data_IF_987820949377
#
_entry.id   IF_987820949377
#
_cell.length_a   1.000
_cell.length_b   1.000
_cell.length_c   1.000
_cell.angle_alpha   90.00
_cell.angle_beta   90.00
_cell.angle_gamma   90.00
#
_symmetry.space_group_name_H-M   'P 1'
#
loop_
_entity.id
_entity.type
_entity.pdbx_description
1 polymer ?
#
# COMPACT_ATOMS: atom_id res chain seq x y z
N UNK A 1 -3.88 10.31 9.20
CA UNK A 1 -3.04 10.92 8.10
C UNK A 1 -1.98 9.47 8.03
N UNK A 2 -2.40 9.08 7.13
CA UNK A 2 -1.40 7.75 6.73
C UNK A 2 -0.76 8.40 5.09
N UNK A 3 0.68 8.27 5.42
CA UNK A 3 1.83 8.67 4.41
C UNK A 3 2.20 7.39 4.00
N UNK A 4 1.89 6.62 2.72
CA UNK A 4 2.77 5.66 1.99
C UNK A 4 3.98 6.71 1.24
N UNK A 5 5.37 6.11 1.11
CA UNK A 5 5.92 6.62 0.14
C UNK A 5 6.72 4.94 -0.67
N UNK A 6 5.98 5.64 -2.27
CA UNK A 6 6.26 3.90 -2.45
C UNK A 6 7.60 4.06 -3.63
N UNK A 7 8.04 2.86 -3.94
CA UNK A 7 9.27 3.16 -4.94
C UNK A 7 9.13 3.07 -6.48
N UNK A 8 7.76 2.88 -6.86
CA UNK A 8 7.67 2.69 -8.58
C UNK A 8 6.09 3.92 -8.76
N UNK A 9 5.98 4.60 -9.36
CA UNK A 9 4.71 4.83 -9.97
C UNK A 9 5.06 4.48 -12.13
N UNK A 10 3.72 4.19 -12.14
CA UNK A 10 3.53 3.61 -13.32
C UNK A 10 2.34 4.22 -13.88
N UNK A 11 1.92 4.76 -15.34
CA UNK A 11 0.98 5.64 -15.77
C UNK A 11 0.19 4.28 -16.56
N UNK A 12 -0.75 4.47 -16.23
CA UNK A 12 -1.93 3.57 -16.84
C UNK A 12 -2.80 4.21 -17.76
N UNK A 13 -3.08 3.58 -19.08
CA UNK A 13 -4.12 3.87 -20.13
C UNK A 13 -5.26 2.52 -19.92
N UNK A 14 -7.26 3.64 -20.30
CA UNK A 14 -7.60 2.52 -20.04
C UNK A 14 -9.00 2.98 -19.05
N UNK A 15 -9.45 2.20 -18.57
CA UNK A 15 -10.82 2.41 -17.79
C UNK A 15 -11.07 1.68 -16.80
N UNK A 16 -11.38 1.57 -15.37
CA UNK A 16 -11.79 1.01 -14.60
C UNK A 16 -12.58 -0.11 -14.97
N UNK A 17 -12.53 -1.40 -14.71
CA UNK A 17 -11.07 -2.16 -13.52
C UNK A 17 -9.94 -2.52 -14.32
N UNK A 18 -9.86 -1.85 -15.97
CA UNK A 18 -9.14 -2.62 -16.76
C UNK A 18 -8.15 -1.34 -17.40
N UNK A 19 -7.05 -1.50 -17.21
CA UNK A 19 -5.74 -0.42 -17.42
C UNK A 19 -5.17 -1.20 -17.91
N UNK A 20 -4.08 -0.91 -18.81
CA UNK A 20 -2.49 -1.31 -19.30
C UNK A 20 -1.59 -0.29 -18.96
N UNK A 21 -0.41 -0.96 -18.48
CA UNK A 21 0.48 -0.35 -17.61
C UNK A 21 1.49 -0.10 -19.21
N UNK A 22 1.94 1.22 -19.06
CA UNK A 22 2.29 2.11 -20.54
C UNK A 22 3.66 2.20 -20.37
N UNK A 23 4.13 3.03 -19.17
CA UNK A 23 5.08 3.83 -18.72
C UNK A 23 5.42 3.28 -17.23
N UNK A 24 6.83 2.79 -16.90
CA UNK A 24 6.96 2.77 -15.32
C UNK A 24 8.28 3.77 -15.14
N UNK A 25 7.77 5.12 -14.71
CA UNK A 25 8.85 6.16 -14.22
C UNK A 25 9.88 5.86 -13.24
N UNK A 26 11.28 5.80 -13.06
CA UNK A 26 11.46 5.39 -12.37
C UNK A 26 12.30 6.94 -11.54
N UNK A 27 11.12 7.22 -10.64
CA UNK A 27 11.08 8.31 -9.99
C UNK A 27 11.51 7.99 -8.75
N UNK A 28 12.77 8.15 -8.09
CA UNK A 28 13.02 8.13 -6.84
C UNK A 28 12.70 9.40 -5.81
N UNK A 29 12.58 9.23 -5.00
CA UNK A 29 12.13 10.50 -3.86
C UNK A 29 10.90 10.34 -3.48
N UNK A 30 10.67 12.02 -3.23
CA UNK A 30 8.99 12.74 -2.70
C UNK A 30 8.09 12.66 -3.51
N UNK A 31 8.60 12.21 -4.82
CA UNK A 31 6.99 12.09 -5.82
C UNK A 31 6.02 11.02 -6.20
N UNK A 32 6.70 9.76 -5.24
CA UNK A 32 6.14 8.91 -4.76
C UNK A 32 5.28 8.60 -3.65
N UNK A 33 5.13 10.33 -2.68
CA UNK A 33 4.55 9.97 -1.51
C UNK A 33 3.04 10.01 -1.57
N UNK A 34 2.01 9.28 -1.35
CA UNK A 34 0.70 9.41 -0.98
C UNK A 34 0.30 9.49 -0.09
N UNK A 35 -0.69 10.67 0.07
CA UNK A 35 -1.10 11.49 1.85
C UNK A 35 -2.18 11.13 2.13
N UNK A 36 -2.76 10.56 2.64
CA UNK A 36 -4.34 10.62 3.12
C UNK A 36 -4.90 11.41 4.62
N UNK A 37 -4.60 12.56 3.80
CA UNK A 37 -4.89 14.04 5.01
C UNK A 37 -6.08 14.36 4.11
N UNK A 38 -6.80 14.00 3.37
CA UNK A 38 -8.04 14.80 3.10
C UNK A 38 -9.21 14.29 2.94
N UNK A 39 -9.28 13.34 3.70
CA UNK A 39 -10.26 12.66 3.96
C UNK A 39 -11.43 12.40 4.91
N UNK A 40 -10.58 13.42 5.89
CA UNK A 40 -10.72 13.72 7.32
C UNK A 40 -10.95 12.80 8.60
N UNK A 41 -10.69 11.49 8.32
CA UNK A 41 -10.60 10.24 8.83
C UNK A 41 -9.41 9.73 9.32
N UNK A 42 -8.57 9.59 10.15
CA UNK A 42 -7.09 9.16 10.65
C UNK A 42 -7.18 7.87 10.70
N UNK A 43 -7.98 6.96 9.96
CA UNK A 43 -8.12 5.49 10.23
C UNK A 43 -6.74 4.26 9.59
N UNK A 44 -5.55 5.05 9.32
CA UNK A 44 -5.03 4.11 9.04
C UNK A 44 -5.23 3.44 7.55
N UNK A 45 -6.23 4.25 6.22
CA UNK A 45 -6.55 2.90 5.49
C UNK A 45 -6.46 4.45 4.65
N UNK A 46 -6.82 3.84 3.02
CA UNK A 46 -6.83 4.63 2.36
C UNK A 46 -7.96 3.78 1.64
N UNK A 47 -9.23 4.18 1.36
CA UNK A 47 -10.40 3.82 1.10
C UNK A 47 -10.38 4.09 -0.23
N UNK A 48 -11.33 3.68 -1.32
CA UNK A 48 -11.61 3.62 -2.87
C UNK A 48 -12.41 4.60 -2.67
N UNK A 49 -12.42 5.65 -2.96
CA UNK A 49 -13.24 7.24 -3.37
C UNK A 49 -12.23 8.50 -2.85
N UNK A 50 -11.43 8.27 -2.10
CA UNK A 50 -10.60 9.10 -1.08
C UNK A 50 -10.12 9.69 -1.92
N UNK A 51 -9.89 10.95 -1.21
CA UNK A 51 -9.06 11.88 -2.19
C UNK A 51 -7.91 11.97 -1.47
N UNK A 52 -6.75 11.83 -1.56
CA UNK A 52 -5.18 12.01 -1.52
C UNK A 52 -4.65 13.00 -2.45
N UNK A 53 -3.27 13.35 -1.02
CA UNK A 53 -2.47 14.74 -1.95
C UNK A 53 -1.18 13.41 -2.36
N UNK A 54 -1.19 13.79 -3.82
CA UNK A 54 -0.50 12.91 -4.82
C UNK A 54 0.86 14.14 -4.93
N UNK A 55 1.95 13.45 -5.77
CA UNK A 55 3.30 14.41 -6.11
C UNK A 55 2.75 15.82 -6.65
N UNK A 56 3.89 16.68 -6.33
CA UNK A 56 3.49 17.89 -6.27
C UNK A 56 2.52 18.70 -5.42
N UNK A 57 1.89 18.22 -4.59
CA UNK A 57 0.67 18.68 -4.16
C UNK A 57 -0.64 18.49 -4.55
N UNK A 58 -0.65 17.66 -6.02
CA UNK A 58 -2.13 17.82 -6.57
C UNK A 58 -3.09 16.61 -5.99
N UNK A 59 -4.35 16.63 -6.32
CA UNK A 59 -5.13 15.96 -5.75
C UNK A 59 -5.44 14.92 -6.70
N UNK A 60 -5.49 13.34 -5.94
CA UNK A 60 -6.00 12.58 -6.36
C UNK A 60 -7.22 11.69 -6.18
N UNK A 61 -7.74 11.24 -6.61
CA UNK A 61 -9.06 10.19 -6.04
C UNK A 61 -8.44 8.31 -6.14
N UNK A 62 -8.12 7.66 -5.20
CA UNK A 62 -8.03 6.34 -5.39
C UNK A 62 -9.13 5.54 -5.77
N UNK A 63 -8.88 4.79 -6.82
CA UNK A 63 -9.79 4.19 -7.77
C UNK A 63 -9.73 2.76 -8.08
N UNK A 64 -8.64 2.50 -6.58
CA UNK A 64 -8.54 0.72 -6.98
C UNK A 64 -7.55 0.52 -6.45
N UNK A 65 -6.88 -0.73 -5.35
CA UNK A 65 -5.76 -1.24 -5.00
C UNK A 65 -5.32 -2.60 -5.64
N UNK A 66 -4.20 -2.65 -5.04
CA UNK A 66 -3.82 -4.42 -5.75
C UNK A 66 -2.86 -4.54 -4.09
N UNK A 67 -2.58 -5.87 -4.29
CA UNK A 67 -1.63 -6.33 -3.13
C UNK A 67 -0.76 -5.76 -2.86
N UNK A 68 -0.07 -4.61 -3.57
CA UNK A 68 1.32 -4.43 -3.47
C UNK A 68 1.34 -2.54 -3.90
N UNK A 69 0.49 -1.91 -3.56
CA UNK A 69 0.10 -0.71 -4.09
C UNK A 69 -1.09 -0.13 -4.73
N UNK A 70 -1.43 1.16 -4.63
CA UNK A 70 -2.30 1.96 -4.69
C UNK A 70 -2.75 2.17 -6.42
N UNK A 71 -3.91 2.34 -6.90
CA UNK A 71 -3.95 2.81 -8.05
C UNK A 71 -5.05 4.47 -8.37
N UNK A 72 -4.42 5.39 -8.25
CA UNK A 72 -4.91 6.80 -8.12
C UNK A 72 -5.50 7.47 -9.80
N UNK A 73 -6.31 8.12 -9.50
CA UNK A 73 -6.93 8.90 -10.85
C UNK A 73 -6.33 10.24 -10.27
N UNK A 74 -5.54 11.22 -11.34
CA UNK A 74 -5.54 12.49 -10.74
C UNK A 74 -6.66 13.00 -11.12
N UNK A 75 -6.99 14.34 -10.40
CA UNK A 75 -7.58 14.66 -10.51
C UNK A 75 -8.14 16.14 -11.39
N UNK A 76 -6.72 16.68 -11.98
CA UNK A 76 -6.19 17.46 -12.47
C UNK A 76 -6.36 17.32 -14.17
N UNK A 77 -5.71 16.16 -13.90
CA UNK A 77 -5.40 15.59 -16.36
C UNK A 77 -6.07 14.65 -16.26
N UNK A 78 -7.00 13.69 -15.42
CA UNK A 78 -7.89 12.66 -15.20
C UNK A 78 -7.32 11.38 -15.66
N UNK A 79 -6.00 11.54 -15.39
CA UNK A 79 -4.48 10.52 -15.71
C UNK A 79 -4.72 9.68 -14.75
N UNK A 80 -4.45 8.05 -14.95
CA UNK A 80 -4.23 7.03 -13.73
C UNK A 80 -2.85 6.32 -13.80
N UNK A 81 -3.03 6.43 -12.37
CA UNK A 81 -1.55 5.85 -11.99
C UNK A 81 -1.11 4.89 -10.93
N UNK A 82 -0.40 3.72 -11.28
CA UNK A 82 -0.14 2.49 -10.17
C UNK A 82 1.24 3.34 -9.55
N UNK A 83 0.98 3.30 -7.93
CA UNK A 83 1.76 3.23 -6.89
C UNK A 83 2.21 1.86 -6.12
N UNK A 84 3.32 1.51 -6.32
CA UNK A 84 3.71 0.14 -5.46
C UNK A 84 5.15 0.29 -5.38
N UNK A 85 5.58 -1.13 -4.57
CA UNK A 85 6.59 -0.91 -4.32
C UNK A 85 6.95 -2.20 -4.83
N UNK A 86 6.24 -2.99 -6.53
CA UNK A 86 6.42 -3.97 -6.89
C UNK A 86 7.27 -3.59 -7.87
N UNK A 87 8.76 -3.88 -8.53
CA UNK A 87 9.30 -3.42 -9.63
C UNK A 87 8.98 -4.26 -10.78
N UNK A 88 8.21 -5.94 -11.20
CA UNK A 88 7.99 -6.62 -11.87
C UNK A 88 6.86 -6.04 -12.84
N UNK A 89 6.26 -4.92 -12.27
CA UNK A 89 5.09 -3.96 -12.97
C UNK A 89 6.40 -3.38 -14.65
N UNK A 90 7.64 -3.16 -13.98
CA UNK A 90 8.60 -2.49 -14.74
C UNK A 90 8.38 -3.38 -16.36
N UNK A 91 8.64 -4.51 -16.07
CA UNK A 91 8.89 -5.40 -17.21
C UNK A 91 7.81 -5.97 -18.00
N UNK A 92 6.43 -5.49 -17.15
CA UNK A 92 5.26 -5.86 -17.63
C UNK A 92 4.34 -4.39 -17.90
N UNK A 93 5.61 -3.48 -19.08
CA UNK A 93 4.94 -2.93 -19.92
C UNK A 93 4.21 -3.39 -20.93
N UNK A 94 2.91 -2.44 -21.89
CA UNK A 94 1.74 -3.32 -22.64
C UNK A 94 1.00 -4.20 -21.67
N UNK A 95 1.31 -4.80 -20.78
CA UNK A 95 0.39 -6.13 -20.23
C UNK A 95 -0.59 -4.91 -18.99
N UNK A 96 -1.94 -6.08 -19.68
CA UNK A 96 -3.00 -5.56 -18.66
C UNK A 96 -2.79 -6.15 -17.14
N UNK A 97 -3.22 -4.86 -16.40
CA UNK A 97 -3.11 -4.48 -14.83
C UNK A 97 -5.01 -4.88 -15.04
N UNK A 98 -5.27 -5.93 -14.63
CA UNK A 98 -6.30 -6.85 -13.90
C UNK A 98 -6.85 -7.51 -12.85
N UNK A 99 -8.42 -7.06 -12.87
CA UNK A 99 -8.51 -7.89 -11.02
C UNK A 99 -8.19 -7.20 -10.25
N UNK A 100 -7.91 -5.27 -10.06
CA UNK A 100 -7.16 -5.09 -9.18
C UNK A 100 -8.27 -4.68 -7.92
N UNK A 101 -8.79 -4.53 -6.70
CA UNK A 101 -9.94 -4.31 -6.61
C UNK A 101 -9.98 -3.06 -5.75
N UNK A 102 -11.01 -2.77 -6.30
CA UNK A 102 -12.47 -1.46 -6.53
C UNK A 102 -13.25 -1.29 -5.40
N UNK A 103 -13.28 -2.08 -4.09
CA UNK A 103 -14.22 -1.93 -3.08
C UNK A 103 -13.24 -1.62 -1.67
N UNK A 104 -12.12 -2.54 -1.45
CA UNK A 104 -11.29 -2.34 -0.32
C UNK A 104 -10.40 -1.52 -0.11
N UNK A 105 -10.08 -0.77 0.78
CA UNK A 105 -8.97 0.11 1.48
C UNK A 105 -7.47 -0.74 1.37
N UNK A 106 -6.89 0.00 1.19
CA UNK A 106 -5.40 -0.35 1.13
C UNK A 106 -5.14 -0.09 2.86
N UNK A 107 -4.72 -0.75 3.72
CA UNK A 107 -4.56 -0.96 5.11
C UNK A 107 -3.32 -0.57 5.35
N UNK A 108 -2.49 0.03 5.55
CA UNK A 108 -0.90 -0.17 6.33
C UNK A 108 -0.80 -0.78 8.01
N UNK A 109 -1.07 -2.07 8.16
CA UNK A 109 -0.82 -2.99 8.69
C UNK A 109 -0.20 -3.84 8.45
N UNK A 110 0.85 -4.76 8.88
CA UNK A 110 1.17 -5.58 9.16
C UNK A 110 0.44 -7.07 10.03
N UNK A 111 0.37 -7.97 9.48
CA UNK A 111 -0.39 -9.31 10.12
C UNK A 111 0.32 -9.71 11.29
N UNK A 112 -0.30 -10.52 12.05
CA UNK A 112 -0.21 -11.31 13.16
C UNK A 112 0.67 -12.21 12.77
N UNK A 113 1.92 -12.36 13.08
CA UNK A 113 2.99 -13.16 13.27
C UNK A 113 4.38 -12.77 12.00
N UNK A 114 3.94 -11.47 11.69
CA UNK A 114 5.27 -10.93 9.93
C UNK A 114 5.81 -10.64 11.55
N UNK A 115 7.47 -10.75 11.35
CA UNK A 115 8.19 -10.29 11.73
C UNK A 115 9.33 -9.40 11.53
N UNK A 116 9.70 -8.96 12.37
CA UNK A 116 10.15 -7.32 12.45
C UNK A 116 11.46 -7.21 12.70
N UNK A 117 12.17 -7.14 12.20
CA UNK A 117 14.14 -6.71 12.41
C UNK A 117 14.14 -5.96 13.77
N UNK A 118 14.56 -6.02 15.17
CA UNK A 118 14.98 -5.58 16.10
C UNK A 118 16.34 -5.51 16.01
N UNK A 119 17.02 -5.22 16.55
CA UNK A 119 18.94 -5.08 17.17
C UNK A 119 19.10 -6.51 17.36
N UNK A 120 18.17 -6.53 18.29
CA UNK A 120 18.61 -7.87 18.99
C UNK A 120 18.08 -9.17 18.22
N UNK A 121 17.06 -9.04 17.43
CA UNK A 121 16.93 -10.23 16.23
C UNK A 121 15.92 -9.89 15.79
N UNK A 122 15.28 -11.37 15.35
CA UNK A 122 13.73 -10.77 14.35
C UNK A 122 12.36 -11.10 15.50
N UNK A 123 11.61 -10.36 15.67
CA UNK A 123 10.77 -10.34 16.74
C UNK A 123 9.00 -10.10 16.07
N UNK A 124 7.93 -11.29 16.10
CA UNK A 124 6.78 -10.99 15.48
C UNK A 124 6.18 -9.76 15.83
N UNK A 125 5.03 -8.95 15.18
CA UNK A 125 4.70 -7.73 15.07
C UNK A 125 3.96 -7.63 16.57
N UNK A 126 2.77 -8.40 16.87
CA UNK A 126 2.54 -8.54 17.73
C UNK A 126 3.11 -8.24 19.10
N UNK A 127 4.14 -8.35 19.64
CA UNK A 127 5.30 -8.43 20.54
C UNK A 127 5.72 -7.22 20.83
N UNK A 128 5.90 -6.42 19.83
CA UNK A 128 6.68 -5.15 19.54
C UNK A 128 6.06 -4.30 20.25
N UNK A 129 6.31 -3.11 21.08
CA UNK A 129 5.60 -1.89 21.84
C UNK A 129 6.43 -0.57 21.71
N UNK A 130 5.40 -0.09 22.20
CA UNK A 130 5.81 1.92 21.95
C UNK A 130 7.06 1.59 22.37
N UNK A 131 8.29 2.40 22.41
CA UNK A 131 9.46 2.34 23.06
C UNK A 131 10.56 1.43 22.51
N UNK A 132 10.28 0.31 22.13
CA UNK A 132 10.76 -0.71 21.50
C UNK A 132 11.79 -0.30 20.17
N UNK A 133 13.16 -0.20 19.61
CA UNK A 133 13.75 -0.66 18.86
C UNK A 133 13.81 -1.24 17.28
N UNK A 134 13.56 -0.98 16.44
CA UNK A 134 13.40 -1.72 15.41
C UNK A 134 14.63 -1.34 14.43
N UNK A 135 14.86 -1.87 13.05
CA UNK A 135 15.48 -1.46 11.77
C UNK A 135 14.84 -1.03 11.07
N UNK A 136 15.01 0.05 10.20
CA UNK A 136 14.93 0.56 8.75
C UNK A 136 15.22 -0.26 7.84
N UNK A 137 15.04 0.14 6.67
CA UNK A 137 15.36 -0.86 5.43
C UNK A 137 16.49 -0.50 5.37
N UNK A 138 16.95 0.90 5.50
CA UNK A 138 18.99 1.36 5.44
C UNK A 138 19.60 1.04 6.51
N UNK A 139 19.13 -0.01 7.45
CA UNK A 139 19.75 -0.36 8.65
C UNK A 139 20.02 0.53 10.09
N UNK A 140 19.50 1.57 9.58
CA UNK A 140 19.64 2.83 11.24
C UNK A 140 18.33 2.20 12.14
N UNK A 141 18.97 2.33 13.61
CA UNK A 141 18.09 1.82 14.80
C UNK A 141 17.03 2.45 14.54
N UNK A 142 15.38 2.34 14.36
CA UNK A 142 14.68 3.53 15.10
C UNK A 142 13.83 3.29 15.78
N UNK A 143 13.27 4.26 17.11
CA UNK A 143 12.19 3.52 18.46
C UNK A 143 11.03 4.06 17.77
N UNK A 144 10.31 2.92 18.17
CA UNK A 144 8.52 2.83 17.45
C UNK A 144 7.69 4.04 18.74
N UNK A 145 7.26 4.96 18.01
CA UNK A 145 6.76 5.94 18.85
C UNK A 145 5.21 5.57 19.12
N UNK A 146 4.07 5.29 18.17
CA UNK A 146 3.15 4.96 18.72
C UNK A 146 2.92 3.27 17.77
N UNK A 147 1.89 2.47 18.38
CA UNK A 147 1.43 1.61 17.72
C UNK A 147 -0.02 1.67 18.28
N UNK A 148 -0.96 1.32 16.66
CA UNK A 148 -1.92 0.96 16.24
C UNK A 148 -2.45 -0.63 16.00
N UNK A 149 -3.92 -0.99 16.08
CA UNK A 149 -4.11 -2.25 16.58
C UNK A 149 -5.17 -2.00 15.35
N UNK A 150 -6.08 -3.16 14.25
CA UNK A 150 -6.76 -3.60 14.10
C UNK A 150 -7.08 -5.38 14.07
N UNK A 151 -8.66 -5.22 14.27
CA UNK A 151 -9.12 -7.01 14.32
C UNK A 151 -9.74 -6.46 12.95
N UNK A 152 -8.87 -7.01 12.54
CA UNK A 152 -9.97 -8.25 10.93
C UNK A 152 -10.88 -9.07 11.56
N UNK A 153 -12.08 -9.17 11.46
CA UNK A 153 -13.16 -10.21 11.73
C UNK A 153 -13.41 -11.04 10.18
N UNK A 154 -13.28 -12.57 10.15
CA UNK A 154 -13.58 -13.24 9.06
C UNK A 154 -15.59 -13.66 9.52
N UNK A 155 -16.08 -13.23 8.44
CA UNK A 155 -17.68 -13.79 8.91
C UNK A 155 -18.64 -13.41 7.79
N UNK A 156 -20.02 -13.40 7.72
CA UNK A 156 -21.04 -13.03 6.80
C UNK A 156 -20.98 -11.44 6.85
N UNK A 157 -20.61 -11.00 5.86
CA UNK A 157 -20.76 -9.33 5.32
C UNK A 157 -19.30 -8.89 5.91
N UNK A 158 -18.08 -9.67 5.97
CA UNK A 158 -17.03 -9.01 5.77
C UNK A 158 -16.20 -9.10 4.68
N UNK A 159 -15.94 -7.96 3.86
CA UNK A 159 -15.02 -8.49 3.09
C UNK A 159 -13.85 -9.39 2.36
N UNK A 160 -13.89 -10.46 2.06
CA UNK A 160 -13.13 -11.23 1.88
C UNK A 160 -11.90 -10.87 1.15
N UNK A 161 -11.87 -9.91 0.53
CA UNK A 161 -10.11 -8.92 0.18
C UNK A 161 -9.98 -8.52 1.63
N UNK A 162 -9.69 -8.40 2.54
CA UNK A 162 -9.08 -8.22 3.94
C UNK A 162 -9.13 -9.18 4.83
N UNK A 163 -9.52 -10.25 3.83
CA UNK A 163 -9.19 -11.54 4.82
C UNK A 163 -7.66 -12.39 4.85
N UNK A 164 -6.55 -12.64 5.30
CA UNK A 164 -5.50 -12.91 5.51
C UNK A 164 -5.32 -14.14 4.99
N UNK A 165 -4.34 -14.22 3.57
CA UNK A 165 -3.77 -15.40 2.97
C UNK A 165 -3.08 -16.07 4.18
N UNK A 166 -2.91 -17.05 4.38
CA UNK A 166 -1.87 -17.89 5.15
C UNK A 166 -1.82 -18.99 3.97
N UNK A 167 -0.17 -19.03 4.21
CA UNK A 167 0.41 -19.85 3.15
C UNK A 167 1.13 -20.88 3.94
N UNK A 168 0.53 -22.04 4.05
CA UNK A 168 1.40 -23.30 5.04
C UNK A 168 2.91 -23.83 4.71
N UNK A 169 3.71 -23.81 5.83
CA UNK A 169 4.62 -24.54 5.49
C UNK A 169 4.53 -25.71 4.74
N UNK A 170 6.01 -25.83 3.77
CA UNK A 170 5.56 -26.81 2.63
C UNK A 170 5.20 -26.46 1.73
N UNK A 171 3.91 -25.77 1.23
CA UNK A 171 3.02 -25.52 0.39
C UNK A 171 3.78 -25.12 -0.66
N UNK A 172 5.03 -24.91 -0.58
CA UNK A 172 5.70 -24.99 -2.32
C UNK A 172 6.65 -25.80 -1.88
N UNK A 173 6.34 -26.95 -2.64
CA UNK A 173 7.72 -28.13 -2.67
C UNK A 173 9.44 -28.06 -2.05
#
# INVERSE_FOLDING_TARGET
MAAEVFNYRFYLSGSSPNYTIYNGNNYSGSYNALNDNRDGNPDNQVAIGDSITMFSGTAGTVIGTTAKGVVVRDDFNGYSYLFTNDNSYSTAVGSSLQNFNTSDPYTYCFLAGTSIRTPDGERPVESIKMGDKVLSADGRVLTVRWMGYETIRNGIGASIHKAPVKIKAGAFG
#
